data_IF_199121501985
#
_entry.id   IF_199121501985
#
_cell.length_a   1.000
_cell.length_b   1.000
_cell.length_c   1.000
_cell.angle_alpha   90.00
_cell.angle_beta   90.00
_cell.angle_gamma   90.00
#
_symmetry.space_group_name_H-M   'P 1'
#
loop_
_entity.id
_entity.type
_entity.pdbx_description
1 polymer ?
#
# COMPACT_ATOMS: atom_id res chain seq x y z
N UNK A 1 -23.36 19.83 2.44
CA UNK A 1 -22.47 20.33 3.09
C UNK A 1 -22.01 20.54 2.13
N UNK A 2 -22.03 22.22 1.79
CA UNK A 2 -21.72 22.84 0.50
C UNK A 2 -19.87 23.26 0.25
N UNK A 3 -18.87 23.13 -0.32
CA UNK A 3 -17.42 22.55 -0.66
C UNK A 3 -17.90 24.55 -0.82
N UNK A 4 -16.61 25.19 -0.28
CA UNK A 4 -16.56 26.50 -0.75
C UNK A 4 -15.97 26.88 -2.17
N UNK A 5 -16.29 27.29 -3.19
CA UNK A 5 -15.73 27.44 -4.50
C UNK A 5 -13.83 27.68 -4.17
N UNK A 6 -13.50 26.50 -4.96
CA UNK A 6 -11.65 26.87 -4.52
C UNK A 6 -11.32 25.89 -3.55
N UNK A 7 -12.13 25.20 -3.27
CA UNK A 7 -11.37 24.41 -1.74
C UNK A 7 -11.84 22.76 -2.68
N UNK A 8 -10.67 22.19 -2.85
CA UNK A 8 -11.19 20.45 -3.44
C UNK A 8 -10.64 19.44 -2.51
N UNK A 9 -11.60 18.79 -2.06
CA UNK A 9 -11.48 17.45 -1.03
C UNK A 9 -10.26 16.70 -1.65
N UNK A 10 -9.29 15.93 -1.09
CA UNK A 10 -8.35 15.34 -2.04
C UNK A 10 -8.85 14.13 -1.99
N UNK A 11 -9.95 13.43 -1.40
CA UNK A 11 -11.03 12.38 -2.07
C UNK A 11 -11.51 12.58 -3.64
N UNK A 12 -12.39 14.13 -3.59
CA UNK A 12 -12.53 14.54 -5.08
C UNK A 12 -11.24 14.38 -6.45
N UNK A 13 -10.34 14.76 -5.50
CA UNK A 13 -9.25 15.13 -6.15
C UNK A 13 -8.52 14.24 -6.73
N UNK A 14 -8.58 12.93 -6.18
CA UNK A 14 -8.04 11.42 -6.57
C UNK A 14 -9.18 10.11 -7.26
N UNK A 15 -10.26 10.68 -7.27
CA UNK A 15 -11.48 10.31 -8.13
C UNK A 15 -11.37 10.39 -9.12
N UNK A 16 -11.08 11.60 -9.30
CA UNK A 16 -10.23 12.27 -11.00
C UNK A 16 -9.09 11.16 -11.62
N UNK A 17 -8.21 10.61 -10.95
CA UNK A 17 -7.22 9.89 -10.68
C UNK A 17 -8.01 8.28 -11.44
N UNK A 18 -8.64 7.96 -10.31
CA UNK A 18 -9.00 6.54 -10.44
C UNK A 18 -10.08 6.40 -11.63
N UNK A 19 -11.31 7.29 -11.78
CA UNK A 19 -11.80 7.38 -13.45
C UNK A 19 -11.20 7.50 -14.44
N UNK A 20 -9.77 8.56 -14.84
CA UNK A 20 -8.71 7.96 -15.63
C UNK A 20 -8.02 7.24 -15.94
N UNK A 21 -8.49 5.82 -14.81
CA UNK A 21 -6.90 4.88 -15.06
C UNK A 21 -5.96 5.16 -15.19
N UNK A 22 -5.36 6.22 -14.26
CA UNK A 22 -4.31 7.31 -14.05
C UNK A 22 -4.04 7.44 -12.96
N UNK A 23 -3.84 6.15 -11.72
CA UNK A 23 -3.57 6.61 -10.49
C UNK A 23 -1.88 7.19 -9.93
N UNK A 24 -1.21 6.45 -10.85
CA UNK A 24 0.40 6.76 -10.88
C UNK A 24 0.64 8.67 -10.69
N UNK A 25 -0.25 9.41 -11.35
CA UNK A 25 -0.41 10.82 -11.41
C UNK A 25 -0.91 11.22 -9.65
N UNK A 26 -1.27 10.04 -9.00
CA UNK A 26 -2.18 10.70 -7.40
C UNK A 26 -1.16 10.34 -6.31
N UNK A 27 -0.04 10.26 -7.13
CA UNK A 27 0.97 9.35 -6.06
C UNK A 27 1.86 10.24 -5.46
N UNK A 28 2.10 10.49 -4.88
CA UNK A 28 3.81 11.60 -3.83
C UNK A 28 4.43 11.79 -4.90
N UNK A 29 5.12 12.14 -5.51
CA UNK A 29 5.94 12.36 -6.37
C UNK A 29 7.49 12.35 -6.00
N UNK A 30 7.76 11.68 -4.57
CA UNK A 30 8.79 11.63 -3.79
C UNK A 30 8.99 9.93 -3.51
N UNK A 31 7.80 9.16 -4.12
CA UNK A 31 7.77 7.49 -4.26
C UNK A 31 7.46 7.63 -5.66
N UNK A 32 7.71 8.79 -6.89
CA UNK A 32 7.94 8.12 -8.16
C UNK A 32 8.32 7.41 -8.74
N UNK A 33 8.22 6.03 -9.42
CA UNK A 33 9.31 4.94 -9.83
C UNK A 33 9.81 4.00 -8.52
N UNK A 34 9.06 4.88 -7.14
CA UNK A 34 9.79 3.73 -6.28
C UNK A 34 8.89 2.72 -5.89
N UNK A 35 7.18 3.15 -5.82
CA UNK A 35 5.91 2.47 -5.61
C UNK A 35 5.60 1.69 -6.92
N UNK A 36 5.64 0.26 -6.75
CA UNK A 36 4.95 -0.21 -7.39
C UNK A 36 3.18 0.00 -7.87
N UNK A 37 3.57 -0.11 -9.67
CA UNK A 37 1.64 0.22 -9.95
C UNK A 37 0.36 -0.57 -9.38
N UNK A 38 0.67 -1.41 -9.37
CA UNK A 38 -0.50 -2.69 -8.65
C UNK A 38 -0.53 -2.41 -7.13
N UNK A 39 0.27 -2.21 -6.31
CA UNK A 39 0.48 -1.91 -4.86
C UNK A 39 0.14 -0.22 -4.70
N UNK A 40 0.46 0.51 -5.73
CA UNK A 40 -0.36 1.77 -5.48
C UNK A 40 -1.95 1.91 -5.71
N UNK A 41 -2.41 1.11 -6.92
CA UNK A 41 -3.75 0.94 -6.85
C UNK A 41 -4.71 0.20 -5.85
N UNK A 42 -4.21 -1.05 -4.66
CA UNK A 42 -4.85 -1.84 -4.27
C UNK A 42 -4.79 -0.40 -3.07
N UNK A 43 -3.54 0.06 -2.71
CA UNK A 43 -3.46 0.82 -1.46
C UNK A 43 -4.72 2.08 -1.44
N UNK A 44 -5.09 2.86 -2.87
CA UNK A 44 -5.64 3.79 -2.86
C UNK A 44 -7.07 3.23 -3.24
N UNK A 45 -7.62 2.00 -3.67
CA UNK A 45 -8.75 1.21 -3.47
C UNK A 45 -8.75 1.51 -1.89
N UNK A 46 -8.39 0.59 -1.05
CA UNK A 46 -8.63 0.06 0.42
C UNK A 46 -8.80 1.70 1.17
N UNK A 47 -7.91 2.65 0.38
CA UNK A 47 -8.08 4.15 1.30
C UNK A 47 -9.46 4.69 1.00
N UNK A 48 -9.98 4.78 -0.82
CA UNK A 48 -11.28 5.15 -0.60
C UNK A 48 -12.42 4.22 -0.37
N UNK A 49 -12.54 2.96 0.62
CA UNK A 49 -13.45 2.02 0.70
C UNK A 49 -13.08 2.05 2.65
N UNK A 50 -12.57 2.98 2.96
CA UNK A 50 -12.11 3.56 4.03
C UNK A 50 -13.01 4.96 4.35
N UNK A 51 -12.81 5.78 3.44
CA UNK A 51 -14.36 7.24 3.01
C UNK A 51 -15.47 6.83 2.77
N UNK A 52 -15.47 5.65 2.87
CA UNK A 52 -17.13 5.57 1.85
C UNK A 52 -18.04 6.44 2.70
N UNK A 53 -19.46 7.12 2.05
CA UNK A 53 -20.24 8.05 2.68
C UNK A 53 -20.96 6.98 4.02
N UNK A 54 -21.53 5.78 3.68
CA UNK A 54 -21.90 5.00 4.63
C UNK A 54 -21.20 5.01 5.53
N UNK A 55 -21.48 4.98 6.88
CA UNK A 55 -20.36 4.34 7.78
C UNK A 55 -20.04 2.56 7.84
N UNK A 56 -21.27 1.50 7.38
CA UNK A 56 -21.53 0.24 6.85
C UNK A 56 -20.53 -0.60 6.12
N UNK A 57 -20.37 0.50 5.34
CA UNK A 57 -19.34 0.51 3.70
C UNK A 57 -18.18 0.51 4.24
N UNK A 58 -17.48 0.78 5.01
CA UNK A 58 -16.18 0.76 5.45
C UNK A 58 -15.67 -0.03 6.25
N UNK A 59 -14.80 -0.70 5.67
CA UNK A 59 -13.86 -1.97 6.45
C UNK A 59 -13.43 -1.68 7.46
N UNK A 60 -13.43 -2.86 8.44
CA UNK A 60 -13.01 -2.57 9.47
C UNK A 60 -11.59 -2.88 9.63
N UNK A 61 -10.79 -2.32 10.84
CA UNK A 61 -9.13 -1.88 11.08
C UNK A 61 -8.70 -3.22 10.88
N UNK A 62 -8.90 -4.81 11.11
CA UNK A 62 -8.49 -5.71 10.56
C UNK A 62 -8.58 -5.81 9.27
N UNK A 63 -9.31 -5.54 8.40
CA UNK A 63 -9.79 -5.72 7.03
C UNK A 63 -8.31 -4.82 6.32
N UNK A 64 -8.68 -3.35 6.34
CA UNK A 64 -7.53 -2.54 6.45
C UNK A 64 -6.61 -2.93 6.69
N UNK A 65 -5.47 -3.80 7.88
CA UNK A 65 -4.87 -4.18 8.36
C UNK A 65 -3.68 -5.01 6.53
N UNK A 66 -5.27 -6.22 6.79
CA UNK A 66 -4.73 -6.83 5.81
C UNK A 66 -4.51 -6.54 4.26
N UNK A 67 -5.29 -5.79 3.58
CA UNK A 67 -4.86 -5.32 2.56
C UNK A 67 -3.57 -4.32 2.22
N UNK A 68 -3.18 -3.61 3.69
CA UNK A 68 -1.99 -2.99 3.45
C UNK A 68 -0.65 -3.91 3.61
N UNK A 69 -0.94 -4.89 4.08
CA UNK A 69 -0.07 -6.25 4.35
C UNK A 69 0.10 -6.78 2.85
N UNK A 70 -0.70 -6.84 2.01
CA UNK A 70 -1.23 -7.11 0.74
C UNK A 70 0.15 -6.38 -0.24
N UNK A 71 -0.29 -4.95 0.01
CA UNK A 71 0.24 -4.30 -0.73
C UNK A 71 1.91 -3.87 -0.27
N UNK A 72 2.06 -4.07 0.83
CA UNK A 72 3.66 -3.98 1.36
C UNK A 72 3.75 -5.75 0.47
N UNK A 73 3.75 -6.74 0.41
CA UNK A 73 3.76 -7.86 -0.01
C UNK A 73 4.50 -7.82 -1.46
N UNK A 74 3.09 -7.06 -2.37
CA UNK A 74 3.53 -6.74 -3.53
C UNK A 74 4.50 -5.52 -3.63
N UNK A 75 4.95 -4.43 -3.03
CA UNK A 75 6.09 -3.91 -3.14
C UNK A 75 7.18 -4.26 -2.91
N UNK A 76 7.68 -4.99 -1.74
CA UNK A 76 8.48 -5.74 -1.49
C UNK A 76 9.02 -7.08 -2.64
N UNK A 77 8.11 -7.42 -2.83
CA UNK A 77 8.52 -8.81 -4.02
C UNK A 77 8.97 -7.62 -5.28
N UNK A 78 8.11 -6.34 -5.69
CA UNK A 78 8.41 -6.08 -6.75
C UNK A 78 9.69 -5.00 -6.73
N UNK A 79 10.20 -4.76 -5.32
CA UNK A 79 11.32 -4.14 -5.00
C UNK A 79 12.62 -5.77 -5.10
N UNK A 80 12.74 -6.77 -4.87
CA UNK A 80 13.13 -7.59 -4.59
C UNK A 80 13.18 -8.45 -6.78
N UNK A 81 12.23 -7.76 -7.53
CA UNK A 81 12.67 -8.07 -8.81
C UNK A 81 13.60 -7.10 -9.12
N UNK A 82 13.42 -5.69 -9.12
CA UNK A 82 14.08 -4.61 -9.12
C UNK A 82 15.66 -4.76 -8.56
N UNK A 83 16.13 -5.39 -7.94
CA UNK A 83 17.33 -5.57 -7.13
C UNK A 83 18.23 -7.05 -7.31
N UNK A 84 17.22 -7.79 -8.55
CA UNK A 84 17.38 -9.58 -8.61
C UNK A 84 18.47 -9.36 -10.15
N UNK A 85 18.25 -7.90 -10.51
CA UNK A 85 19.62 -7.80 -11.83
C UNK A 85 21.13 -7.27 -11.17
N UNK A 86 21.26 -7.10 -9.62
CA UNK A 86 22.31 -7.40 -9.35
C UNK A 86 22.54 -7.85 -7.61
N UNK A 87 22.97 -9.28 -7.55
CA UNK A 87 23.61 -9.26 -6.41
C UNK A 87 22.47 -10.07 -5.34
N UNK A 88 22.33 -11.58 -5.43
CA UNK A 88 21.33 -12.58 -4.67
C UNK A 88 21.91 -12.40 -3.14
N UNK A 89 20.94 -11.80 -2.38
CA UNK A 89 21.03 -11.85 -0.86
C UNK A 89 20.42 -13.02 -0.33
N UNK A 90 21.45 -14.21 0.03
CA UNK A 90 20.71 -15.12 0.55
C UNK A 90 20.51 -14.54 2.22
N UNK A 91 19.02 -15.53 2.57
CA UNK A 91 18.44 -15.17 3.68
C UNK A 91 19.34 -15.74 5.08
N UNK A 92 19.96 -15.22 5.47
CA UNK A 92 20.56 -15.47 6.76
C UNK A 92 20.01 -16.41 7.73
N UNK A 93 20.33 -17.51 7.51
CA UNK A 93 19.60 -18.58 8.69
C UNK A 93 20.36 -18.69 9.97
N UNK A 94 18.81 -17.95 11.01
CA UNK A 94 19.35 -17.99 12.24
C UNK A 94 19.21 -18.81 12.89
N UNK A 95 20.14 -20.00 13.12
CA UNK A 95 19.89 -20.93 14.07
C UNK A 95 20.21 -20.77 15.50
N UNK A 96 18.92 -20.82 15.75
CA UNK A 96 19.02 -20.74 17.35
C UNK A 96 18.79 -21.90 17.82
N UNK A 97 19.87 -22.21 18.44
CA UNK A 97 20.00 -24.00 19.22
C UNK A 97 20.30 -22.96 20.52
N UNK A 98 18.85 -23.40 20.96
CA UNK A 98 18.66 -23.60 22.44
C UNK A 98 17.61 -24.59 23.06
N UNK A 99 18.23 -25.43 23.08
CA UNK A 99 17.43 -26.49 24.26
C UNK A 99 18.38 -26.84 25.69
N UNK A 100 17.56 -27.17 26.84
CA UNK A 100 17.82 -26.32 27.99
C UNK A 100 18.90 -27.24 28.79
N UNK A 101 19.82 -27.25 29.53
CA UNK A 101 20.24 -27.87 30.94
C UNK A 101 19.48 -27.30 32.32
N UNK A 102 18.91 -28.69 32.46
CA UNK A 102 18.39 -28.86 34.22
C UNK A 102 19.94 -29.17 34.81
N UNK A 103 19.99 -28.49 35.46
CA UNK A 103 21.00 -29.45 37.05
C UNK A 103 20.51 -28.34 37.91
#
# INVERSE_FOLDING_TARGET
>A
MRVPEGIILIIQWVTLFIEAGDIQSSIDPRLDGKLESNSAWKLVETAMECVRAAAIQRPDISQVLLELKECWAMETTAFGRRLGDSFEMTPAVLDSDSSPSAR
#
